data_IF_844300977654
#
_entry.id   IF_844300977654
#
_cell.length_a   1.000
_cell.length_b   1.000
_cell.length_c   1.000
_cell.angle_alpha   90.00
_cell.angle_beta   90.00
_cell.angle_gamma   90.00
#
_symmetry.space_group_name_H-M   'P 1'
#
loop_
_entity.id
_entity.type
_entity.pdbx_description
1 polymer ?
#
# COMPACT_ATOMS: atom_id res chain seq x y z
N UNK A 1 0.12 20.71 14.14
CA UNK A 1 -0.90 21.61 13.15
C UNK A 1 -0.78 20.59 12.22
N UNK A 2 -2.54 20.43 11.93
CA UNK A 2 -2.59 19.37 11.10
C UNK A 2 -2.13 20.16 9.24
N UNK A 3 -1.18 19.38 8.46
CA UNK A 3 -1.23 20.33 7.18
C UNK A 3 -2.72 19.95 6.39
N UNK A 4 -2.51 21.29 5.52
CA UNK A 4 -3.21 21.54 4.60
C UNK A 4 -3.38 20.32 3.94
N UNK A 5 -4.35 19.27 3.57
CA UNK A 5 -4.18 18.12 2.36
C UNK A 5 -4.81 18.67 0.97
N UNK A 6 -4.21 18.44 -0.25
CA UNK A 6 -5.04 18.55 -1.17
C UNK A 6 -6.16 17.00 -1.63
N UNK A 7 -6.88 17.11 -1.66
CA UNK A 7 -7.88 16.48 -1.56
C UNK A 7 -8.01 15.61 -2.49
N UNK A 8 -7.58 16.67 -4.13
CA UNK A 8 -7.52 15.67 -5.53
C UNK A 8 -6.48 14.78 -5.51
N UNK A 9 -5.49 15.24 -4.79
CA UNK A 9 -4.07 14.89 -4.55
C UNK A 9 -4.47 13.23 -4.32
N UNK A 10 -4.87 13.14 -3.18
CA UNK A 10 -5.48 12.23 -2.13
C UNK A 10 -6.17 11.15 -3.34
N UNK A 11 -7.52 11.66 -3.51
CA UNK A 11 -8.08 10.93 -4.29
C UNK A 11 -7.24 10.25 -5.87
N UNK A 12 -6.61 10.65 -6.74
CA UNK A 12 -5.48 10.85 -7.43
C UNK A 12 -4.52 9.20 -6.90
N UNK A 13 -4.02 9.34 -5.85
CA UNK A 13 -3.11 8.39 -5.18
C UNK A 13 -4.03 7.18 -4.72
N UNK A 14 -5.30 7.37 -4.62
CA UNK A 14 -6.08 6.24 -3.89
C UNK A 14 -6.57 5.38 -5.47
N UNK A 15 -6.69 6.27 -6.62
CA UNK A 15 -7.60 5.60 -7.83
C UNK A 15 -5.71 5.01 -7.96
N UNK A 16 -4.25 5.74 -8.13
CA UNK A 16 -3.56 4.82 -8.80
C UNK A 16 -3.05 3.62 -8.20
N UNK A 17 -3.10 3.25 -6.46
CA UNK A 17 -3.25 2.22 -5.69
C UNK A 17 -4.14 1.26 -6.10
N UNK A 18 -5.40 1.68 -6.25
CA UNK A 18 -6.28 1.08 -6.64
C UNK A 18 -6.07 0.09 -8.37
N UNK A 19 -5.09 0.82 -9.23
CA UNK A 19 -4.65 0.28 -10.95
C UNK A 19 -3.72 -0.51 -10.49
N UNK A 20 -2.70 0.29 -9.77
CA UNK A 20 -1.40 -0.78 -9.26
C UNK A 20 -1.64 -2.37 -8.72
N UNK A 21 -2.96 -2.35 -8.29
CA UNK A 21 -3.23 -3.50 -7.00
C UNK A 21 -3.74 -4.18 -7.92
N UNK A 22 -4.72 -3.57 -9.00
CA UNK A 22 -5.30 -4.07 -9.90
C UNK A 22 -4.70 -4.99 -10.96
N UNK A 23 -3.81 -4.42 -11.81
CA UNK A 23 -2.86 -5.05 -12.54
C UNK A 23 -1.92 -6.01 -11.95
N UNK A 24 -1.56 -6.14 -10.74
CA UNK A 24 -1.25 -7.37 -10.47
C UNK A 24 -1.64 -8.49 -10.24
N UNK A 25 -2.71 -8.01 -9.97
CA UNK A 25 -3.29 -9.63 -9.74
C UNK A 25 -4.48 -9.58 -10.53
N UNK A 26 -4.49 -9.27 -11.83
CA UNK A 26 -4.43 -9.78 -13.12
C UNK A 26 -3.91 -11.41 -13.65
N UNK A 27 -4.60 -11.62 -14.40
CA UNK A 27 -4.33 -13.24 -14.63
C UNK A 27 -2.96 -13.34 -15.64
N UNK A 28 -2.86 -11.63 -16.47
CA UNK A 28 -1.62 -11.87 -17.48
C UNK A 28 0.04 -11.46 -16.65
N UNK A 29 -0.24 -10.77 -15.30
CA UNK A 29 0.16 -10.48 -14.38
C UNK A 29 1.61 -11.37 -13.65
N UNK A 30 0.73 -11.19 -12.58
CA UNK A 30 1.04 -11.87 -11.33
C UNK A 30 -0.16 -13.21 -10.56
N UNK A 31 -1.50 -12.80 -10.92
CA UNK A 31 -2.58 -13.34 -10.84
C UNK A 31 -2.61 -14.70 -10.66
N UNK A 32 -2.01 -15.76 -11.40
CA UNK A 32 -2.46 -16.87 -11.78
C UNK A 32 -1.01 -17.54 -10.97
N UNK A 33 -0.24 -17.03 -10.33
CA UNK A 33 0.84 -17.47 -9.63
C UNK A 33 0.49 -17.21 -8.49
N UNK A 34 -0.39 -15.98 -8.01
CA UNK A 34 -0.41 -15.50 -6.62
C UNK A 34 -1.70 -16.47 -6.31
N UNK A 35 -2.37 -16.70 -7.30
CA UNK A 35 -3.84 -17.86 -7.27
C UNK A 35 -3.60 -19.08 -6.81
N UNK A 36 -2.38 -20.01 -7.28
CA UNK A 36 -2.18 -21.08 -6.96
C UNK A 36 -1.05 -21.16 -5.60
N UNK A 37 -0.29 -20.04 -5.28
CA UNK A 37 -0.16 -19.86 -4.27
C UNK A 37 -0.05 -19.90 -2.75
N UNK A 38 -1.24 -19.30 -2.87
CA UNK A 38 -2.70 -18.54 -1.84
C UNK A 38 -3.24 -19.50 -1.72
N UNK A 39 -3.58 -20.80 -2.42
CA UNK A 39 -4.52 -21.49 -2.52
C UNK A 39 -6.32 -21.29 -2.75
N UNK A 40 -6.41 -19.86 -3.51
CA UNK A 40 -7.38 -19.43 -4.17
C UNK A 40 -7.69 -20.00 -5.23
N UNK A 41 -9.09 -20.50 -5.12
CA UNK A 41 -10.16 -20.87 -6.24
C UNK A 41 -10.99 -19.43 -6.56
N UNK A 42 -11.23 -18.86 -7.95
CA UNK A 42 -12.16 -18.11 -7.87
C UNK A 42 -13.47 -18.74 -8.03
N UNK A 43 -14.47 -18.08 -7.34
CA UNK A 43 -15.64 -18.73 -7.82
C UNK A 43 -16.55 -18.39 -8.99
N UNK A 44 -15.77 -17.34 -9.75
CA UNK A 44 -16.62 -16.96 -10.60
C UNK A 44 -17.75 -15.70 -10.48
N UNK A 45 -18.26 -15.45 -9.35
CA UNK A 45 -18.91 -14.74 -9.19
C UNK A 45 -18.92 -13.26 -8.85
N UNK A 46 -19.06 -12.20 -9.52
CA UNK A 46 -19.09 -10.48 -9.47
C UNK A 46 -19.16 -10.35 -7.72
N UNK A 47 -20.05 -11.07 -7.26
CA UNK A 47 -20.44 -10.43 -5.98
C UNK A 47 -19.26 -10.78 -4.86
N UNK A 48 -18.45 -11.98 -4.96
CA UNK A 48 -17.54 -12.39 -4.10
C UNK A 48 -16.15 -11.22 -4.10
N UNK A 49 -16.05 -10.43 -5.00
CA UNK A 49 -15.24 -9.52 -5.47
C UNK A 49 -15.27 -8.63 -5.04
N UNK A 50 -16.76 -8.01 -4.65
CA UNK A 50 -17.38 -6.43 -4.07
C UNK A 50 -17.02 -6.04 -2.76
N UNK A 51 -16.77 -7.26 -1.55
CA UNK A 51 -15.91 -6.85 -0.73
C UNK A 51 -14.59 -6.43 -0.51
N UNK A 52 -13.64 -7.61 -0.93
CA UNK A 52 -12.15 -7.02 -1.63
C UNK A 52 -12.16 -5.52 -2.49
N UNK A 53 -12.70 -5.13 -2.77
CA UNK A 53 -12.35 -4.34 -3.93
C UNK A 53 -13.02 -2.93 -2.52
N UNK A 54 -14.00 -2.85 -1.79
CA UNK A 54 -14.89 -2.02 -1.05
C UNK A 54 -13.12 -1.85 0.26
N UNK A 55 -12.97 -2.88 0.30
CA UNK A 55 -11.95 -3.06 1.58
C UNK A 55 -10.70 -2.22 0.84
N UNK A 56 -10.30 -2.61 -0.21
CA UNK A 56 -9.27 -2.57 -0.99
C UNK A 56 -9.24 -0.45 -1.26
N UNK A 57 -10.25 -0.23 -1.77
CA UNK A 57 -10.57 1.54 -2.23
C UNK A 57 -10.49 1.85 -0.74
N UNK A 58 -11.15 1.42 0.66
CA UNK A 58 -11.14 2.28 1.94
C UNK A 58 -9.69 2.54 2.43
N UNK A 59 -8.91 1.41 2.40
CA UNK A 59 -7.39 1.23 2.71
C UNK A 59 -6.69 2.14 2.06
N UNK A 60 -6.93 1.97 0.69
CA UNK A 60 -5.59 2.99 -0.49
C UNK A 60 -6.20 4.26 -0.27
N UNK A 61 -7.45 4.75 0.41
CA UNK A 61 -7.90 6.41 0.75
C UNK A 61 -7.18 7.06 2.17
N UNK A 62 -7.14 5.60 3.09
CA UNK A 62 -6.35 6.13 4.44
C UNK A 62 -4.82 6.01 4.12
N UNK A 63 -4.14 4.79 3.35
CA UNK A 63 -2.84 4.95 3.06
C UNK A 63 -2.72 6.58 2.24
N UNK A 64 -3.21 7.12 1.45
CA UNK A 64 -2.68 7.76 0.54
C UNK A 64 -2.86 8.98 1.70
N UNK A 65 -4.29 9.49 2.27
CA UNK A 65 -4.37 10.45 3.20
C UNK A 65 -2.83 10.76 4.43
N UNK A 66 -2.74 9.29 5.39
CA UNK A 66 -1.65 9.14 5.89
C UNK A 66 -0.19 9.98 5.21
N UNK A 67 -0.02 9.20 3.81
CA UNK A 67 1.35 9.68 2.99
C UNK A 67 1.42 10.60 2.69
N UNK A 68 0.16 11.88 2.56
CA UNK A 68 0.10 12.88 2.33
C UNK A 68 0.59 13.82 3.48
N UNK A 69 0.03 13.32 4.24
CA UNK A 69 0.53 14.36 5.57
C UNK A 69 1.91 14.28 6.21
N UNK A 70 2.08 13.16 5.74
CA UNK A 70 3.94 12.79 6.01
C UNK A 70 4.66 13.67 5.40
N UNK A 71 4.39 13.46 3.88
CA UNK A 71 4.96 14.38 3.26
C UNK A 71 4.62 15.99 3.28
N UNK A 72 3.90 15.93 3.28
CA UNK A 72 3.62 17.61 3.90
C UNK A 72 4.47 18.34 5.08
N UNK A 73 4.70 17.28 6.16
CA UNK A 73 5.40 17.42 7.08
C UNK A 73 7.37 17.47 6.76
N UNK A 74 7.19 16.49 6.04
CA UNK A 74 8.70 16.18 5.45
C UNK A 74 8.86 17.05 4.17
N UNK A 75 8.37 17.95 3.55
CA UNK A 75 8.56 19.25 2.74
C UNK A 75 8.89 20.49 3.94
N UNK A 76 8.03 20.75 4.74
CA UNK A 76 8.35 21.67 5.99
C UNK A 76 9.45 21.29 6.70
N UNK A 77 10.35 20.28 7.02
CA UNK A 77 11.56 20.03 7.28
C UNK A 77 12.71 20.14 6.26
N UNK A 78 12.38 19.77 5.64
CA UNK A 78 13.67 19.66 4.27
C UNK A 78 13.41 20.59 2.87
N UNK A 79 12.57 21.21 2.66
CA UNK A 79 12.55 22.25 1.43
C UNK A 79 12.45 21.59 0.68
N UNK A 80 12.96 22.89 -0.61
CA UNK A 80 13.30 22.29 -1.98
C UNK A 80 12.09 21.53 -2.34
N UNK A 81 12.13 20.56 -3.14
CA UNK A 81 11.86 19.60 -4.04
C UNK A 81 10.50 18.86 -3.75
N UNK A 82 9.27 19.25 -3.40
CA UNK A 82 8.42 18.34 -2.95
C UNK A 82 8.16 16.96 -3.89
N UNK A 83 8.04 17.20 -4.53
CA UNK A 83 8.52 16.08 -5.26
C UNK A 83 9.22 14.91 -4.35
N UNK A 84 10.92 15.43 -4.30
CA UNK A 84 11.72 14.27 -4.14
C UNK A 84 11.43 14.12 -2.52
N UNK A 85 11.11 14.78 -1.87
CA UNK A 85 10.89 14.54 -0.11
C UNK A 85 9.69 13.64 -0.40
N UNK A 86 8.21 13.62 -1.30
CA UNK A 86 7.19 12.92 -1.13
C UNK A 86 7.63 11.40 -1.90
N UNK A 87 8.72 11.51 -2.87
CA UNK A 87 9.49 9.92 -3.16
C UNK A 87 10.10 9.52 -2.25
N UNK A 88 10.87 10.11 -1.22
CA UNK A 88 11.67 9.75 -0.70
C UNK A 88 11.01 9.16 1.09
N UNK A 89 10.03 10.09 1.28
CA UNK A 89 9.03 9.68 2.83
C UNK A 89 8.54 8.54 2.65
N UNK A 90 7.84 8.25 1.30
CA UNK A 90 7.49 7.42 0.74
C UNK A 90 8.12 5.98 0.61
N UNK A 91 9.48 6.12 0.16
CA UNK A 91 10.56 4.90 -0.07
C UNK A 91 10.66 4.65 1.64
N UNK A 92 11.16 5.67 2.65
CA UNK A 92 11.40 5.50 3.59
C UNK A 92 10.54 4.86 4.62
N UNK A 93 9.42 5.07 4.24
CA UNK A 93 8.05 4.37 5.26
C UNK A 93 7.90 2.85 4.75
N UNK A 94 7.65 2.97 3.60
CA UNK A 94 7.24 0.97 2.48
C UNK A 94 8.14 0.60 3.71
N UNK A 95 9.75 0.92 3.45
CA UNK A 95 10.59 0.32 3.72
C UNK A 95 11.06 -0.66 5.17
N UNK A 96 10.62 1.02 5.75
CA UNK A 96 10.40 0.84 7.66
C UNK A 96 9.38 -0.08 7.91
N UNK A 97 8.28 -0.21 7.72
CA UNK A 97 7.24 -0.49 7.90
C UNK A 97 7.28 -1.96 7.41
N UNK A 98 7.60 -2.21 6.61
CA UNK A 98 7.47 -3.49 5.89
C UNK A 98 8.97 -3.99 6.40
N UNK A 99 9.95 -3.45 6.24
CA UNK A 99 10.94 -4.28 7.30
C UNK A 99 10.51 -4.63 8.89
N UNK A 100 10.18 -3.83 9.24
CA UNK A 100 9.35 -3.90 11.09
C UNK A 100 8.41 -5.30 11.02
N UNK A 101 7.57 -4.99 10.30
CA UNK A 101 6.53 -6.69 9.93
C UNK A 101 7.45 -7.76 9.76
N UNK A 102 7.72 -8.24 8.69
CA UNK A 102 8.64 -9.13 8.34
C UNK A 102 9.75 -9.70 9.46
N UNK A 103 11.38 -8.68 9.88
CA UNK A 103 11.79 -9.15 10.47
C UNK A 103 11.33 -9.29 12.27
N UNK A 104 10.10 -8.58 12.53
CA UNK A 104 9.75 -9.02 13.76
C UNK A 104 9.23 -10.47 13.54
N UNK A 105 8.36 -10.66 12.95
CA UNK A 105 7.54 -12.46 12.72
C UNK A 105 8.48 -13.38 12.42
N UNK A 106 9.83 -12.58 11.97
CA UNK A 106 10.34 -14.50 11.24
C UNK A 106 11.16 -14.35 13.04
N UNK A 107 11.50 -13.14 13.60
CA UNK A 107 12.58 -13.43 14.57
C UNK A 107 11.62 -14.16 15.97
N UNK A 108 9.91 -14.12 15.95
CA UNK A 108 9.40 -14.86 16.58
C UNK A 108 9.21 -16.25 16.21
N UNK A 109 9.21 -16.64 14.95
CA UNK A 109 8.83 -18.15 14.08
C UNK A 109 9.79 -18.57 14.33
N UNK A 110 11.40 -18.16 14.54
CA UNK A 110 12.70 -19.26 14.46
C UNK A 110 12.54 -19.18 16.25
N UNK A 111 11.62 -20.35 16.12
CA UNK A 111 11.81 -21.53 17.69
C UNK A 111 13.36 -22.11 17.22
N UNK A 112 13.74 -23.27 18.32
CA UNK A 112 14.64 -22.93 18.24
C UNK A 112 15.10 -24.10 17.12
N UNK A 113 16.50 -24.32 16.46
CA UNK A 113 16.55 -25.17 15.08
C UNK A 113 16.43 -26.76 15.95
N UNK A 114 15.17 -27.67 15.56
CA UNK A 114 15.24 -28.70 15.80
C UNK A 114 14.91 -29.65 14.62
#
# INVERSE_FOLDING_TARGET
>A
MIPEINFWGVLVATISSMVVGSLWYTPKVFGNYWMRTANVSPSGEAKDAVRPIILTLIVSFVSAWVLAGAAAIAQDFYGGSFLWNSVLTALILWGGFTAARFVTHDAFEAGPPG
#
